data_IF_739197933685
#
_entry.id   IF_739197933685
#
_cell.length_a   1.000
_cell.length_b   1.000
_cell.length_c   1.000
_cell.angle_alpha   90.00
_cell.angle_beta   90.00
_cell.angle_gamma   90.00
#
_symmetry.space_group_name_H-M   'P 1'
#
loop_
_entity.id
_entity.type
_entity.pdbx_description
1 polymer ?
#
# COMPACT_ATOMS: atom_id res chain seq x y z
N UNK A 1 10.44 -12.05 -26.59
CA UNK A 1 11.59 -13.52 -26.01
C UNK A 1 10.48 -13.62 -24.59
N UNK A 2 10.04 -14.83 -24.25
CA UNK A 2 9.57 -14.89 -23.08
C UNK A 2 10.86 -14.84 -21.69
N UNK A 3 10.54 -14.23 -20.54
CA UNK A 3 11.95 -14.68 -19.69
C UNK A 3 12.68 -16.60 -19.46
N UNK A 4 13.50 -15.99 -19.40
CA UNK A 4 14.16 -17.77 -19.22
C UNK A 4 13.12 -17.93 -17.83
N UNK A 5 13.48 -19.64 -18.04
CA UNK A 5 12.56 -20.64 -17.05
C UNK A 5 13.64 -19.95 -14.85
N UNK A 6 14.24 -19.92 -15.56
CA UNK A 6 15.28 -19.15 -13.87
C UNK A 6 14.76 -18.28 -13.51
N UNK A 7 14.89 -16.97 -14.67
CA UNK A 7 14.24 -15.41 -14.34
C UNK A 7 13.20 -15.93 -13.55
N UNK A 8 12.07 -16.04 -14.07
CA UNK A 8 10.75 -16.58 -14.06
C UNK A 8 10.71 -17.23 -12.52
N UNK A 9 11.14 -17.81 -12.29
CA UNK A 9 11.11 -19.25 -10.85
C UNK A 9 11.72 -17.82 -9.59
N UNK A 10 13.00 -17.01 -9.98
CA UNK A 10 13.22 -15.91 -9.13
C UNK A 10 12.27 -14.82 -8.91
N UNK A 11 11.75 -14.31 -9.88
CA UNK A 11 10.25 -13.28 -9.87
C UNK A 11 9.45 -14.11 -9.45
N UNK A 12 8.80 -15.10 -9.58
CA UNK A 12 8.10 -15.91 -8.12
C UNK A 12 8.07 -15.96 -7.00
N UNK A 13 9.61 -16.03 -7.03
CA UNK A 13 10.05 -16.33 -5.44
C UNK A 13 9.81 -15.00 -4.69
N UNK A 14 10.40 -13.87 -5.33
CA UNK A 14 10.32 -12.51 -4.67
C UNK A 14 9.03 -12.43 -4.69
N UNK A 15 8.16 -12.26 -5.42
CA UNK A 15 6.60 -12.02 -5.49
C UNK A 15 5.53 -12.74 -4.50
N UNK A 16 6.50 -13.95 -3.70
CA UNK A 16 6.30 -14.50 -2.48
C UNK A 16 6.49 -13.97 -1.58
N UNK A 17 7.74 -13.80 -1.27
CA UNK A 17 8.68 -13.18 -0.06
C UNK A 17 7.72 -11.90 -0.38
N UNK A 18 7.49 -10.93 -0.96
CA UNK A 18 6.43 -9.88 -0.86
C UNK A 18 5.10 -9.81 -0.21
N UNK A 19 4.79 -11.22 -1.00
CA UNK A 19 3.41 -11.99 -0.38
C UNK A 19 2.80 -11.89 1.12
N UNK A 20 3.95 -12.43 1.69
CA UNK A 20 4.31 -12.68 3.07
C UNK A 20 4.39 -11.71 3.97
N UNK A 21 5.36 -11.02 3.37
CA UNK A 21 5.92 -9.63 4.40
C UNK A 21 4.97 -9.00 4.55
N UNK A 22 3.96 -8.46 3.14
CA UNK A 22 2.23 -7.47 2.95
C UNK A 22 1.63 -7.88 3.99
N UNK A 23 1.48 -9.33 3.83
CA UNK A 23 0.34 -9.85 5.00
C UNK A 23 1.00 -10.41 6.57
N UNK A 24 2.12 -10.20 6.71
CA UNK A 24 2.69 -9.78 7.85
C UNK A 24 2.51 -8.55 8.85
N UNK A 25 2.23 -7.29 7.75
CA UNK A 25 2.21 -6.04 7.85
C UNK A 25 1.10 -5.71 7.86
N UNK A 26 -0.16 -6.46 7.22
CA UNK A 26 -1.36 -6.34 7.28
C UNK A 26 -1.69 -7.06 9.08
N UNK A 27 -1.90 -7.99 9.47
CA UNK A 27 -1.40 -8.32 10.47
C UNK A 27 -1.62 -7.64 11.70
N UNK A 28 -0.05 -7.33 12.15
CA UNK A 28 0.02 -6.44 12.72
C UNK A 28 -0.48 -4.89 12.74
N UNK A 29 -0.75 -4.43 11.88
CA UNK A 29 -1.67 -3.76 11.74
C UNK A 29 -3.42 -3.67 12.57
N UNK A 30 -3.89 -4.80 12.14
CA UNK A 30 -4.94 -5.36 12.15
C UNK A 30 -4.74 -5.28 13.60
N UNK A 31 -3.92 -6.11 14.37
CA UNK A 31 -4.08 -6.07 15.98
C UNK A 31 -3.31 -4.56 16.34
N UNK A 32 -3.18 -3.73 15.94
CA UNK A 32 -2.45 -2.45 16.56
C UNK A 32 -4.60 -1.96 16.53
N UNK A 33 -4.99 -1.87 15.39
CA UNK A 33 -6.57 -1.14 15.31
C UNK A 33 -7.16 -2.15 16.72
N UNK A 34 -6.98 -3.40 16.81
CA UNK A 34 -8.01 -4.41 18.20
C UNK A 34 -7.53 -3.84 18.84
N UNK A 35 -6.23 -3.33 19.50
CA UNK A 35 -5.72 -3.04 21.01
C UNK A 35 -5.90 -1.20 20.94
N UNK A 36 -6.03 -0.64 20.05
CA UNK A 36 -6.16 0.91 20.15
C UNK A 36 -6.88 1.62 19.50
N UNK A 37 -7.43 2.96 19.46
CA UNK A 37 -8.10 3.50 18.82
C UNK A 37 -7.02 3.93 17.61
N UNK A 38 -7.53 4.22 16.44
CA UNK A 38 -6.84 4.39 15.55
C UNK A 38 -5.92 6.09 15.28
N UNK A 39 -6.16 6.93 16.08
CA UNK A 39 -6.20 7.95 16.59
C UNK A 39 -5.25 8.29 16.80
N UNK A 40 -5.03 7.23 17.70
CA UNK A 40 -3.42 6.97 18.78
C UNK A 40 -2.47 6.11 18.23
N UNK A 41 -2.48 5.63 17.08
CA UNK A 41 -1.33 4.88 16.03
C UNK A 41 -0.76 5.82 15.43
N UNK A 42 0.69 6.12 15.85
CA UNK A 42 1.50 6.45 14.46
C UNK A 42 2.41 5.35 14.01
N UNK A 43 2.15 5.23 12.62
CA UNK A 43 3.12 4.60 11.92
C UNK A 43 4.94 4.83 11.34
N UNK A 44 4.51 6.17 10.95
CA UNK A 44 5.96 6.90 10.90
C UNK A 44 5.97 8.22 11.78
N UNK A 45 7.30 8.68 11.65
CA UNK A 45 7.68 9.90 12.34
C UNK A 45 7.23 11.56 11.61
N UNK A 46 6.34 11.02 10.32
CA UNK A 46 5.89 12.51 9.71
C UNK A 46 4.67 11.79 8.98
N UNK A 47 3.58 11.52 9.66
CA UNK A 47 2.14 10.72 9.58
C UNK A 47 1.58 12.17 9.38
N UNK A 48 1.51 13.31 10.33
CA UNK A 48 1.03 14.13 9.88
C UNK A 48 1.43 15.34 8.35
N UNK A 49 2.26 15.00 8.17
CA UNK A 49 3.09 15.67 6.68
C UNK A 49 2.65 14.57 5.61
N UNK A 50 2.46 13.57 5.60
CA UNK A 50 2.15 12.13 4.63
C UNK A 50 0.69 12.53 4.57
N UNK A 51 0.28 12.63 5.48
CA UNK A 51 -2.00 12.63 5.61
C UNK A 51 -2.12 14.34 4.82
N UNK A 52 -1.31 15.51 4.94
CA UNK A 52 -1.29 16.86 4.75
C UNK A 52 -1.32 16.33 3.15
N UNK A 53 -0.31 16.18 2.49
CA UNK A 53 -0.07 16.36 1.43
C UNK A 53 -0.97 15.13 0.47
N UNK A 54 -1.29 14.05 1.06
CA UNK A 54 -2.44 13.30 0.55
C UNK A 54 -3.56 13.94 0.17
N UNK A 55 -4.04 14.64 1.12
CA UNK A 55 -5.16 15.29 1.00
C UNK A 55 -5.19 16.46 0.07
N UNK A 56 -3.95 16.94 -0.30
CA UNK A 56 -3.57 18.09 -0.78
C UNK A 56 -3.61 17.30 -2.46
N UNK A 57 -2.88 16.51 -2.73
CA UNK A 57 -3.02 15.75 -3.64
C UNK A 57 -4.31 14.73 -4.41
N UNK A 58 -4.95 14.53 -3.74
CA UNK A 58 -6.41 13.62 -3.56
C UNK A 58 -7.09 14.45 -2.71
N UNK A 59 -7.63 15.66 -3.12
CA UNK A 59 -8.73 15.68 -2.40
C UNK A 59 -10.18 15.31 -1.84
N UNK A 60 -10.47 14.87 -3.02
CA UNK A 60 -11.92 13.88 -3.22
C UNK A 60 -11.79 12.86 -3.10
N UNK A 61 -10.78 11.89 -2.32
CA UNK A 61 -10.70 10.33 -2.77
C UNK A 61 -11.59 10.14 -1.63
N UNK A 62 -12.17 9.01 -1.86
CA UNK A 62 -12.77 8.40 -0.86
C UNK A 62 -12.02 7.35 -0.26
N UNK A 63 -11.37 7.37 1.64
CA UNK A 63 -10.76 6.74 1.89
C UNK A 63 -11.89 5.48 2.52
N UNK A 64 -12.17 5.65 2.81
CA UNK A 64 -13.65 5.01 3.84
C UNK A 64 -13.95 3.64 2.70
N UNK A 65 -13.95 3.90 0.66
CA UNK A 65 -14.30 3.20 -0.21
C UNK A 65 -13.31 3.19 -1.28
N UNK A 66 -12.60 2.50 -1.09
CA UNK A 66 -11.71 2.98 -2.26
C UNK A 66 -11.99 1.83 -3.81
N UNK A 67 -11.58 2.37 -4.82
CA UNK A 67 -11.45 1.78 -5.90
C UNK A 67 -10.50 1.30 -6.53
N UNK A 68 -10.09 0.36 -6.95
CA UNK A 68 -8.48 -0.16 -6.98
C UNK A 68 -7.95 0.68 -8.65
N UNK A 69 -9.40 0.46 -9.32
CA UNK A 69 -8.63 0.61 -10.95
C UNK A 69 -8.87 2.72 -10.90
N UNK A 70 -9.67 3.08 -10.12
CA UNK A 70 -9.78 4.37 -10.17
C UNK A 70 -8.79 4.86 -9.58
N UNK A 71 -8.80 4.45 -8.28
CA UNK A 71 -7.67 5.48 -7.24
C UNK A 71 -6.59 5.04 -7.23
N UNK A 72 -6.18 3.88 -7.64
CA UNK A 72 -4.78 3.21 -7.84
C UNK A 72 -3.97 2.95 -9.28
N UNK A 73 -4.83 2.36 -9.67
CA UNK A 73 -4.50 1.81 -11.65
C UNK A 73 -4.40 2.40 -12.77
N UNK A 74 -4.97 3.59 -12.67
CA UNK A 74 -5.27 4.33 -13.71
C UNK A 74 -3.69 5.08 -14.27
N UNK A 75 -3.40 5.01 -15.52
CA UNK A 75 -1.99 5.71 -15.91
C UNK A 75 -1.94 7.10 -14.90
N UNK A 76 -2.31 7.72 -15.16
CA UNK A 76 -2.41 9.17 -14.34
C UNK A 76 -2.05 9.08 -13.07
N UNK A 77 -3.16 8.23 -12.16
CA UNK A 77 -3.17 7.76 -10.96
C UNK A 77 -1.84 7.10 -10.06
N UNK A 78 -1.17 6.10 -11.27
CA UNK A 78 -0.11 5.14 -11.19
C UNK A 78 1.01 6.31 -11.09
N UNK A 79 1.21 7.39 -11.97
CA UNK A 79 2.28 8.92 -11.83
C UNK A 79 2.33 10.05 -10.75
N UNK A 80 0.50 9.70 -10.37
CA UNK A 80 0.25 10.98 -8.76
C UNK A 80 1.05 10.37 -8.06
N UNK A 81 0.68 8.58 -7.72
CA UNK A 81 1.04 7.82 -6.58
C UNK A 81 2.59 8.15 -6.29
N UNK A 82 3.87 7.81 -7.67
CA UNK A 82 5.03 7.67 -7.70
C UNK A 82 5.24 8.72 -7.14
N UNK A 83 4.96 9.74 -7.61
CA UNK A 83 5.87 11.06 -7.54
C UNK A 83 5.62 11.44 -6.14
N UNK A 84 4.30 11.10 -5.30
CA UNK A 84 3.76 11.43 -3.77
C UNK A 84 4.44 10.44 -3.18
N UNK A 85 5.30 9.03 -3.13
CA UNK A 85 6.08 7.99 -2.66
C UNK A 85 7.20 8.23 -2.55
N UNK A 86 7.72 8.94 -3.86
CA UNK A 86 9.14 9.28 -4.09
C UNK A 86 9.41 10.69 -3.15
N UNK A 87 9.01 11.21 -2.28
CA UNK A 87 8.99 12.69 -1.84
C UNK A 87 9.82 11.79 -0.45
N UNK A 88 9.37 10.75 0.13
CA UNK A 88 9.60 9.92 1.25
C UNK A 88 10.37 9.39 1.40
N UNK A 89 11.22 9.22 0.19
CA UNK A 89 12.46 8.00 -0.12
C UNK A 89 13.59 8.32 1.33
N UNK A 90 13.35 9.45 1.65
CA UNK A 90 14.65 9.42 2.46
C UNK A 90 14.11 10.00 4.56
N UNK A 91 12.75 10.15 4.08
CA UNK A 91 12.08 10.10 5.65
C UNK A 91 11.35 8.92 6.44
N UNK A 92 11.15 8.02 5.24
CA UNK A 92 10.24 6.59 5.60
C UNK A 92 10.80 5.41 5.06
N UNK A 93 11.53 4.72 5.73
CA UNK A 93 12.18 3.04 5.59
C UNK A 93 11.34 2.42 4.75
N UNK A 94 11.43 1.98 4.11
CA UNK A 94 10.78 0.66 3.02
C UNK A 94 10.18 1.42 2.30
N UNK A 95 9.75 2.62 2.09
CA UNK A 95 8.87 3.40 1.20
C UNK A 95 8.53 2.90 -0.26
N UNK A 96 9.02 1.79 -1.18
CA UNK A 96 8.39 0.90 -1.93
C UNK A 96 8.01 -0.52 -2.21
N UNK A 97 8.19 -0.78 -0.28
CA UNK A 97 7.63 -1.71 0.06
C UNK A 97 5.83 -1.99 -0.55
N UNK A 98 5.74 -3.15 -0.65
CA UNK A 98 4.06 -3.12 -1.15
C UNK A 98 3.51 -3.90 -0.10
N UNK A 99 2.42 -3.28 0.30
CA UNK A 99 1.11 -3.29 1.12
C UNK A 99 -0.02 -3.70 0.81
N UNK A 100 -0.76 -4.34 1.80
CA UNK A 100 -2.05 -4.79 1.58
C UNK A 100 -2.87 -4.05 2.33
N UNK A 101 -3.98 -3.58 1.61
CA UNK A 101 -5.17 -2.38 1.47
C UNK A 101 -6.35 -3.14 1.67
N UNK A 102 -7.08 -2.02 2.46
CA UNK A 102 -8.65 -2.67 2.40
C UNK A 102 -9.91 -2.09 1.92
N UNK A 103 -10.02 -2.20 0.89
CA UNK A 103 -11.05 -2.11 -0.31
C UNK A 103 -11.79 -1.07 0.93
N UNK A 104 -12.91 -1.82 1.53
CA UNK A 104 -13.65 -0.95 2.61
C UNK A 104 -12.87 -0.98 4.07
N UNK A 105 -13.02 -0.12 4.37
CA UNK A 105 -12.47 0.19 5.80
C UNK A 105 -13.00 -0.54 7.08
N UNK A 106 -14.39 -0.79 6.66
CA UNK A 106 -15.32 -0.95 7.71
C UNK A 106 -15.01 -3.00 7.98
N UNK A 107 -14.45 -3.66 7.01
CA UNK A 107 -14.59 -5.25 6.83
C UNK A 107 -12.94 -5.31 6.79
N UNK A 108 -12.75 -6.63 7.15
CA UNK A 108 -11.72 -7.23 7.74
C UNK A 108 -10.64 -7.72 5.97
N UNK A 109 -9.78 -7.88 6.27
CA UNK A 109 -8.76 -8.45 5.32
C UNK A 109 -9.24 -9.83 4.50
N UNK A 110 -9.67 -9.63 3.71
CA UNK A 110 -10.68 -10.89 2.96
C UNK A 110 -10.42 -10.44 1.18
N UNK A 111 -10.29 -11.56 0.54
CA UNK A 111 -9.96 -11.56 -0.79
C UNK A 111 -10.22 -10.54 -1.72
N UNK A 112 -11.86 -10.39 -1.79
CA UNK A 112 -12.62 -9.47 -2.04
C UNK A 112 -12.64 -7.75 -1.59
N UNK A 113 -11.89 -7.87 -0.28
CA UNK A 113 -11.62 -6.79 0.55
C UNK A 113 -10.61 -6.37 0.26
N UNK A 114 -9.31 -6.84 -0.49
CA UNK A 114 -8.05 -6.41 -0.18
C UNK A 114 -7.41 -6.33 -1.63
N UNK A 115 -7.12 -5.35 -1.79
CA UNK A 115 -6.07 -5.21 -2.94
C UNK A 115 -4.46 -4.95 -2.57
N UNK A 116 -3.31 -5.43 -3.55
CA UNK A 116 -2.03 -5.08 -3.48
C UNK A 116 -1.67 -4.01 -3.94
N UNK A 117 -0.86 -2.82 -2.96
CA UNK A 117 -0.77 -1.68 -3.84
C UNK A 117 0.99 -1.96 -4.53
N UNK A 118 0.96 -3.27 -4.72
CA UNK A 118 2.40 -3.13 -5.47
C UNK A 118 2.66 -2.93 -6.28
N UNK A 119 3.80 -1.62 -6.51
CA UNK A 119 5.00 -0.72 -7.63
C UNK A 119 5.60 -2.19 -8.93
N UNK A 120 4.48 -2.89 -9.66
CA UNK A 120 5.51 -3.54 -11.07
C UNK A 120 6.07 -2.33 -11.25
N UNK A 121 7.19 -2.22 -11.89
CA UNK A 121 8.12 -1.50 -12.55
C UNK A 121 7.59 -1.91 -13.64
#
# INVERSE_FOLDING_TARGET
>A
MLPEAEQTENLREIEMQWAVKAMTHAEAYWGLLQAKPGNEIKLTRVDDEIYQEFRELFPDMNIEFLNEEEDFKSPAMKEKWRNFITKYEKKVKDYTFGSLLRINCHEGYEEQNTMFDYHQN
#
